data_IF_467336868100
#
_entry.id   IF_467336868100
#
_cell.length_a   1.000
_cell.length_b   1.000
_cell.length_c   1.000
_cell.angle_alpha   90.00
_cell.angle_beta   90.00
_cell.angle_gamma   90.00
#
_symmetry.space_group_name_H-M   'P 1'
#
loop_
_entity.id
_entity.type
_entity.pdbx_description
1 polymer ?
#
# COMPACT_ATOMS: atom_id res chain seq x y z
N UNK A 1 -85.92 12.51 -8.86
CA UNK A 1 -87.04 11.86 -8.28
C UNK A 1 -86.63 10.95 -7.08
N UNK A 2 -88.20 11.58 -6.00
CA UNK A 2 -88.99 10.75 -5.17
C UNK A 2 -89.85 9.91 -5.95
N UNK A 3 -90.28 8.56 -5.24
CA UNK A 3 -91.48 8.40 -4.97
C UNK A 3 -91.07 8.11 -3.10
N UNK A 4 -91.88 7.92 -2.57
CA UNK A 4 -93.45 8.02 -1.70
C UNK A 4 -93.88 6.46 -1.39
N UNK A 5 -93.90 6.51 -0.37
CA UNK A 5 -95.25 6.24 0.87
C UNK A 5 -96.10 5.10 0.25
N UNK A 6 -96.91 4.45 1.22
CA UNK A 6 -97.40 3.60 2.36
C UNK A 6 -97.81 2.17 1.97
N UNK A 7 -98.84 1.62 2.25
CA UNK A 7 -99.78 1.98 3.64
C UNK A 7 -100.14 1.25 4.20
N UNK A 8 -100.67 1.19 5.76
CA UNK A 8 -102.26 0.64 5.76
C UNK A 8 -102.01 -0.90 6.37
N UNK A 9 -102.70 -1.43 7.77
CA UNK A 9 -104.00 -0.62 8.71
C UNK A 9 -104.44 -2.06 9.79
N UNK A 10 -104.86 -1.57 10.65
CA UNK A 10 -106.09 -2.52 11.57
C UNK A 10 -106.05 -3.76 12.35
N UNK A 11 -106.40 -3.45 13.56
CA UNK A 11 -107.28 -3.23 14.33
C UNK A 11 -107.53 -4.48 15.66
N UNK A 12 -108.24 -3.72 16.82
CA UNK A 12 -108.90 -4.64 17.39
C UNK A 12 -107.83 -4.44 19.45
N UNK A 13 -108.41 -4.11 20.01
CA UNK A 13 -110.02 -3.59 20.36
C UNK A 13 -110.49 -4.94 21.39
N UNK A 14 -110.38 -4.74 22.89
CA UNK A 14 -111.58 -5.11 23.47
C UNK A 14 -111.86 -4.39 24.52
N UNK A 15 -113.35 -3.71 24.50
CA UNK A 15 -113.66 -2.94 25.70
C UNK A 15 -114.16 -3.86 26.74
N UNK A 16 -114.60 -2.75 27.94
CA UNK A 16 -115.67 -3.27 29.34
C UNK A 16 -116.10 -1.58 29.07
N UNK A 17 -117.73 -1.78 29.26
CA UNK A 17 -117.93 -0.70 29.10
C UNK A 17 -119.55 -0.57 30.21
N UNK A 18 -119.55 0.58 30.86
CA UNK A 18 -120.55 0.47 31.91
C UNK A 18 -120.39 1.48 32.87
N UNK A 19 -120.28 2.40 33.06
CA UNK A 19 -122.17 3.51 32.88
C UNK A 19 -122.80 3.84 33.66
N UNK A 20 -123.49 5.06 33.64
CA UNK A 20 -124.35 5.70 34.66
C UNK A 20 -123.48 6.59 35.68
N UNK A 21 -123.06 7.46 35.64
CA UNK A 21 -123.99 9.02 35.69
C UNK A 21 -124.87 9.36 36.19
N UNK A 22 -124.65 10.90 36.14
CA UNK A 22 -125.62 12.02 37.17
C UNK A 22 -124.81 12.05 39.05
N UNK A 23 -124.54 12.99 39.48
CA UNK A 23 -125.28 14.20 39.66
C UNK A 23 -124.34 15.17 40.92
N UNK A 24 -123.83 16.30 40.84
CA UNK A 24 -124.20 17.27 41.56
C UNK A 24 -125.52 18.42 41.91
N UNK A 25 -125.44 18.48 43.18
CA UNK A 25 -125.24 19.49 43.76
C UNK A 25 -124.89 19.99 45.30
N UNK A 26 -123.70 21.15 44.88
CA UNK A 26 -124.38 22.30 45.84
C UNK A 26 -123.64 21.75 47.26
N UNK A 27 -122.91 22.83 48.27
CA UNK A 27 -122.51 23.37 49.69
C UNK A 27 -122.90 22.35 50.71
N UNK A 28 -121.92 22.56 51.70
CA UNK A 28 -121.91 23.16 52.91
C UNK A 28 -119.90 23.52 53.10
N UNK A 29 -120.11 25.07 53.59
CA UNK A 29 -118.82 25.10 54.11
C UNK A 29 -118.19 24.20 55.14
N UNK A 30 -116.97 23.94 55.66
CA UNK A 30 -116.38 24.30 56.71
C UNK A 30 -114.73 24.30 56.10
N UNK A 31 -114.04 25.46 56.92
CA UNK A 31 -112.35 25.72 56.47
C UNK A 31 -111.36 24.83 57.07
N UNK A 32 -110.32 24.41 56.67
CA UNK A 32 -109.33 23.74 57.30
C UNK A 32 -107.92 24.65 57.31
N UNK A 33 -107.34 25.39 58.02
CA UNK A 33 -106.13 26.24 57.45
C UNK A 33 -104.72 26.29 57.16
N UNK A 34 -104.68 24.79 57.87
CA UNK A 34 -102.98 24.21 57.54
C UNK A 34 -102.24 23.75 56.51
N UNK A 35 -103.48 24.20 55.47
CA UNK A 35 -102.92 22.95 54.17
C UNK A 35 -102.10 24.07 52.91
N UNK A 36 -102.25 25.59 52.96
CA UNK A 36 -101.75 26.16 52.34
C UNK A 36 -100.30 26.60 52.67
N UNK A 37 -99.87 27.02 53.60
CA UNK A 37 -98.39 27.17 54.22
C UNK A 37 -97.65 26.58 53.89
N UNK A 38 -98.23 25.02 53.98
CA UNK A 38 -96.98 24.60 53.40
C UNK A 38 -96.26 24.27 51.82
N UNK A 39 -97.07 24.52 51.18
CA UNK A 39 -97.51 24.37 50.00
C UNK A 39 -96.42 25.97 49.29
N UNK A 40 -96.46 27.17 50.28
CA UNK A 40 -95.72 28.43 49.95
C UNK A 40 -94.36 27.65 50.08
N UNK A 41 -93.99 26.65 51.50
CA UNK A 41 -92.94 26.62 51.92
C UNK A 41 -92.28 25.44 51.12
N UNK A 42 -92.75 25.22 50.48
CA UNK A 42 -92.26 23.79 49.61
C UNK A 42 -91.93 24.74 47.82
N UNK A 43 -92.84 25.72 47.84
CA UNK A 43 -92.59 26.38 46.19
C UNK A 43 -90.96 27.46 46.95
N UNK A 44 -91.14 28.36 47.83
CA UNK A 44 -90.26 28.89 48.45
C UNK A 44 -88.99 28.41 48.19
N UNK A 45 -88.93 27.51 49.09
CA UNK A 45 -87.98 26.05 49.36
C UNK A 45 -87.29 26.17 47.79
N UNK A 46 -88.34 25.50 47.23
CA UNK A 46 -87.59 24.57 45.30
C UNK A 46 -87.12 25.84 44.26
N UNK A 47 -87.65 27.20 44.90
CA UNK A 47 -87.09 28.48 44.40
C UNK A 47 -85.79 28.64 44.81
N UNK A 48 -85.67 28.56 45.97
CA UNK A 48 -84.57 28.77 46.58
C UNK A 48 -83.06 27.58 45.86
N UNK A 49 -83.51 26.38 46.55
CA UNK A 49 -82.84 25.23 45.28
C UNK A 49 -82.23 25.45 44.42
N UNK A 50 -83.33 26.15 43.39
CA UNK A 50 -83.22 26.23 42.05
C UNK A 50 -82.15 27.28 41.99
N UNK A 51 -82.47 28.61 42.42
CA UNK A 51 -81.62 29.64 42.74
C UNK A 51 -79.89 29.54 43.12
N UNK A 52 -79.73 28.66 44.21
CA UNK A 52 -78.47 28.11 44.83
C UNK A 52 -77.85 27.23 43.78
N UNK A 53 -78.97 26.20 43.20
CA UNK A 53 -78.30 25.28 42.04
C UNK A 53 -77.24 26.10 40.77
N UNK A 54 -78.39 26.97 40.36
CA UNK A 54 -77.85 27.85 39.59
C UNK A 54 -76.78 28.74 39.68
N UNK A 55 -76.20 29.67 40.92
CA UNK A 55 -75.35 30.28 41.50
C UNK A 55 -73.96 29.07 41.44
N UNK A 56 -74.09 28.00 42.14
CA UNK A 56 -72.89 26.76 42.82
C UNK A 56 -73.09 26.90 40.95
N UNK A 57 -73.23 26.43 40.44
CA UNK A 57 -72.64 26.15 38.53
C UNK A 57 -71.77 27.21 38.41
N UNK A 58 -72.75 28.57 38.40
CA UNK A 58 -71.86 29.81 37.96
C UNK A 58 -70.83 30.01 38.87
N UNK A 59 -70.62 30.03 40.06
CA UNK A 59 -69.60 30.62 41.08
C UNK A 59 -68.35 29.51 40.80
N UNK A 60 -68.67 28.44 41.13
CA UNK A 60 -67.69 27.09 41.37
C UNK A 60 -67.22 26.59 40.01
N UNK A 61 -68.04 25.88 38.86
CA UNK A 61 -68.09 24.95 38.35
C UNK A 61 -67.50 26.14 36.63
N UNK A 62 -68.00 27.22 36.49
CA UNK A 62 -67.55 27.92 35.31
C UNK A 62 -66.31 28.47 35.48
N UNK A 63 -65.38 28.49 36.75
CA UNK A 63 -64.18 29.37 36.57
C UNK A 63 -63.31 27.57 36.63
N UNK A 64 -63.44 26.81 37.07
CA UNK A 64 -62.67 25.34 37.19
C UNK A 64 -62.46 25.07 35.65
N UNK A 65 -63.53 25.04 34.99
CA UNK A 65 -63.82 24.62 33.56
C UNK A 65 -63.02 25.60 32.85
N UNK A 66 -62.98 26.79 32.94
CA UNK A 66 -61.83 27.83 32.43
C UNK A 66 -60.43 27.86 32.69
N UNK A 67 -60.23 27.32 33.92
CA UNK A 67 -58.65 26.96 34.09
C UNK A 67 -58.33 25.24 33.68
N UNK A 68 -58.75 24.93 33.78
CA UNK A 68 -58.95 23.25 33.05
C UNK A 68 -58.33 24.02 31.40
N UNK A 69 -59.57 24.19 30.77
CA UNK A 69 -59.02 25.00 29.23
C UNK A 69 -57.71 25.34 29.17
N UNK A 70 -57.74 26.57 30.13
CA UNK A 70 -56.03 27.35 29.71
C UNK A 70 -55.05 26.34 30.03
N UNK A 71 -54.99 25.37 31.21
CA UNK A 71 -54.03 24.23 31.35
C UNK A 71 -53.69 22.75 30.44
N UNK A 72 -55.03 23.19 30.11
CA UNK A 72 -55.30 21.77 29.13
C UNK A 72 -54.29 22.71 27.31
N UNK A 73 -54.66 24.12 26.99
CA UNK A 73 -54.42 24.32 25.93
C UNK A 73 -52.77 24.55 26.48
N UNK A 74 -52.10 25.52 27.14
CA UNK A 74 -50.91 25.09 27.88
C UNK A 74 -50.21 23.96 27.82
N UNK A 75 -51.06 22.85 28.02
CA UNK A 75 -50.23 21.50 28.27
C UNK A 75 -49.89 21.20 26.84
N UNK A 76 -50.76 20.85 26.08
CA UNK A 76 -50.86 21.18 24.66
C UNK A 76 -49.39 21.91 23.69
N UNK A 77 -49.35 23.05 24.22
CA UNK A 77 -48.07 23.47 24.02
C UNK A 77 -46.89 23.66 24.23
N UNK A 78 -46.53 22.76 25.84
CA UNK A 78 -45.53 21.77 26.54
C UNK A 78 -45.41 20.91 25.65
N UNK A 79 -46.08 19.98 25.34
CA UNK A 79 -45.69 19.18 25.02
C UNK A 79 -45.32 18.76 23.40
N UNK A 80 -46.21 19.89 22.68
CA UNK A 80 -46.00 20.01 21.17
C UNK A 80 -44.28 20.79 20.95
N UNK A 81 -43.88 21.38 21.96
CA UNK A 81 -42.78 22.48 22.54
C UNK A 81 -41.96 20.78 22.69
N UNK A 82 -41.93 19.77 23.22
CA UNK A 82 -41.01 18.80 23.82
C UNK A 82 -40.62 18.13 23.02
N UNK A 83 -41.72 17.61 21.99
CA UNK A 83 -41.80 17.13 20.79
C UNK A 83 -40.80 17.27 20.00
N UNK A 84 -40.70 18.79 19.51
CA UNK A 84 -39.77 19.58 18.81
C UNK A 84 -38.15 19.77 19.27
N UNK A 85 -38.05 20.09 20.55
CA UNK A 85 -36.76 19.61 21.10
C UNK A 85 -36.14 18.28 21.47
N UNK A 86 -36.83 16.90 21.02
CA UNK A 86 -36.87 15.58 20.80
C UNK A 86 -36.66 15.77 19.30
N UNK A 87 -37.04 16.07 18.39
CA UNK A 87 -36.88 16.06 16.97
C UNK A 87 -35.65 16.87 16.58
N UNK A 88 -35.01 18.01 17.12
CA UNK A 88 -34.03 18.82 17.02
C UNK A 88 -32.91 18.04 17.41
N UNK A 89 -32.96 17.46 18.89
CA UNK A 89 -32.07 16.71 19.73
C UNK A 89 -31.65 15.19 18.65
N UNK A 90 -32.55 15.00 17.88
CA UNK A 90 -32.31 13.65 17.39
C UNK A 90 -31.56 13.78 15.87
N UNK A 91 -32.10 15.29 15.51
CA UNK A 91 -31.40 15.24 14.40
C UNK A 91 -29.78 15.73 14.66
N UNK A 92 -29.55 16.30 15.87
CA UNK A 92 -27.91 16.49 16.36
C UNK A 92 -27.53 15.32 15.97
N UNK A 93 -28.23 14.18 17.24
CA UNK A 93 -27.63 12.39 17.11
C UNK A 93 -27.29 11.97 15.85
N UNK A 94 -27.74 11.99 14.96
CA UNK A 94 -28.10 11.70 13.53
C UNK A 94 -26.47 12.31 12.73
N UNK A 95 -26.61 13.48 13.43
CA UNK A 95 -25.75 14.43 12.46
C UNK A 95 -24.33 13.80 12.98
N UNK A 96 -24.57 13.87 14.45
CA UNK A 96 -23.01 13.74 15.59
C UNK A 96 -22.60 11.52 14.89
N UNK A 97 -23.78 11.10 14.37
CA UNK A 97 -23.41 9.61 13.51
C UNK A 97 -22.71 9.75 11.94
N UNK A 98 -23.07 10.13 11.28
CA UNK A 98 -22.70 10.57 10.34
C UNK A 98 -21.46 11.17 10.69
N UNK A 99 -20.80 12.04 11.29
CA UNK A 99 -19.94 12.57 11.72
C UNK A 99 -18.68 11.33 11.91
N UNK A 100 -19.14 10.97 13.00
CA UNK A 100 -18.19 9.64 13.62
C UNK A 100 -18.38 8.17 12.49
N UNK A 101 -19.16 8.38 12.00
CA UNK A 101 -18.81 7.18 10.85
C UNK A 101 -18.04 7.87 9.96
N UNK A 102 -18.07 9.15 9.11
CA UNK A 102 -16.74 9.53 8.55
C UNK A 102 -15.61 9.96 8.94
N UNK A 103 -15.61 10.09 10.32
CA UNK A 103 -14.33 9.91 10.83
C UNK A 103 -13.83 8.39 10.90
N UNK A 104 -14.13 7.32 11.32
CA UNK A 104 -14.12 5.66 10.97
C UNK A 104 -13.36 5.61 9.62
N UNK A 105 -14.37 5.47 8.95
CA UNK A 105 -13.58 5.61 7.22
C UNK A 105 -12.78 6.55 6.81
N UNK A 106 -12.12 7.58 7.16
CA UNK A 106 -10.91 8.37 7.09
C UNK A 106 -9.64 7.76 8.30
N UNK A 107 -9.97 6.77 8.90
CA UNK A 107 -8.86 6.23 9.71
C UNK A 107 -8.56 4.84 9.14
N UNK A 108 -9.21 4.26 8.35
CA UNK A 108 -9.56 2.88 7.63
C UNK A 108 -8.62 3.07 6.24
N UNK A 109 -9.43 4.78 5.77
CA UNK A 109 -8.14 4.97 4.16
C UNK A 109 -7.21 5.75 4.88
N UNK A 110 -6.57 5.99 6.16
CA UNK A 110 -5.41 6.68 6.42
C UNK A 110 -4.70 5.36 6.71
N UNK A 111 -4.99 4.30 7.39
CA UNK A 111 -4.47 2.94 7.50
C UNK A 111 -4.25 2.40 6.24
N UNK A 112 -5.32 2.48 5.03
CA UNK A 112 -4.74 1.72 4.07
C UNK A 112 -3.57 2.22 3.15
N UNK A 113 -3.71 3.91 2.82
CA UNK A 113 -2.81 4.64 2.09
C UNK A 113 -1.63 4.71 2.97
N UNK A 114 -1.31 4.70 4.44
CA UNK A 114 0.01 4.17 5.12
C UNK A 114 0.73 2.80 4.43
N UNK A 115 0.06 1.60 5.07
CA UNK A 115 0.59 0.62 4.23
C UNK A 115 0.57 0.45 3.02
N UNK A 116 0.02 1.24 1.87
CA UNK A 116 0.48 1.19 0.30
C UNK A 116 1.49 2.03 0.03
N UNK A 117 1.73 3.24 0.78
CA UNK A 117 3.00 3.60 1.01
C UNK A 117 4.29 3.52 1.73
N UNK A 118 4.12 2.27 2.55
CA UNK A 118 5.09 1.57 2.81
C UNK A 118 5.54 -0.21 1.73
N UNK A 119 4.58 -0.58 1.41
CA UNK A 119 4.75 -1.21 0.41
C UNK A 119 5.72 -0.53 -0.83
N UNK A 120 5.49 0.58 -1.10
CA UNK A 120 6.03 1.85 -2.62
C UNK A 120 7.25 1.92 -2.10
N UNK A 121 7.61 2.29 -0.52
CA UNK A 121 8.93 2.20 -0.16
C UNK A 121 9.72 1.19 -0.02
N UNK A 122 9.30 -0.11 0.20
CA UNK A 122 9.80 -1.30 0.42
C UNK A 122 10.07 -1.62 -1.41
N UNK A 123 9.31 -1.42 -2.27
CA UNK A 123 9.57 -1.49 -3.40
C UNK A 123 10.46 -0.81 -4.07
N UNK A 124 10.72 0.81 -4.09
CA UNK A 124 11.50 1.78 -4.67
C UNK A 124 12.81 0.88 -4.02
N UNK A 125 12.81 0.70 -2.61
CA UNK A 125 14.47 -0.08 -1.98
C UNK A 125 15.03 -1.01 -2.83
N UNK A 126 13.80 -1.99 -3.36
CA UNK A 126 14.21 -3.21 -3.96
C UNK A 126 15.03 -2.81 -5.01
N UNK A 127 13.87 -2.19 -5.76
CA UNK A 127 14.63 -1.54 -7.19
C UNK A 127 15.66 -0.69 -7.07
N UNK A 128 15.43 0.05 -6.33
CA UNK A 128 17.25 0.62 -6.63
C UNK A 128 18.37 -0.41 -6.00
N UNK A 129 18.07 -1.34 -4.99
CA UNK A 129 19.01 -2.20 -4.58
C UNK A 129 19.21 -3.24 -5.91
N UNK A 130 18.20 -3.37 -6.37
CA UNK A 130 18.10 -4.17 -7.80
C UNK A 130 19.24 -3.43 -9.05
N UNK A 131 19.11 -2.16 -8.77
CA UNK A 131 19.64 -1.16 -9.82
C UNK A 131 20.96 -1.36 -9.66
N UNK A 132 21.02 -0.58 -8.81
CA UNK A 132 22.42 -0.70 -8.21
C UNK A 132 23.37 -2.03 -8.50
N UNK A 133 22.74 -3.14 -7.90
CA UNK A 133 23.70 -4.79 -8.26
C UNK A 133 23.92 -4.76 -9.60
N UNK A 134 22.96 -3.94 -10.49
CA UNK A 134 22.99 -4.51 -12.10
C UNK A 134 24.58 -3.23 -12.68
N UNK A 135 24.28 -2.19 -11.81
CA UNK A 135 25.17 -1.12 -11.98
C UNK A 135 26.77 -1.54 -11.67
N UNK A 136 26.50 -2.10 -10.42
CA UNK A 136 28.00 -2.67 -9.97
C UNK A 136 28.49 -3.73 -10.84
N UNK A 137 27.21 -4.42 -11.32
CA UNK A 137 27.75 -5.71 -12.39
C UNK A 137 28.41 -5.08 -13.71
N UNK A 138 27.73 -4.31 -13.74
CA UNK A 138 28.31 -3.38 -15.09
C UNK A 138 29.56 -2.95 -15.11
N UNK A 139 30.19 -2.61 -14.16
CA UNK A 139 31.12 -1.79 -13.58
C UNK A 139 32.35 -3.21 -13.78
N UNK A 140 31.65 -4.56 -13.17
CA UNK A 140 32.54 -5.29 -13.09
C UNK A 140 32.64 -6.00 -14.40
N UNK A 141 32.27 -5.88 -14.96
CA UNK A 141 32.18 -6.29 -16.26
C UNK A 141 32.99 -5.89 -17.46
N UNK A 142 32.71 -4.07 -17.30
CA UNK A 142 33.64 -3.50 -17.55
C UNK A 142 35.66 -3.19 -16.80
N UNK A 143 35.74 -3.60 -16.15
CA UNK A 143 36.74 -3.93 -15.59
C UNK A 143 37.25 -5.54 -16.24
N UNK A 144 36.91 -6.14 -15.88
CA UNK A 144 36.66 -7.77 -16.95
C UNK A 144 36.84 -7.57 -18.59
N UNK A 145 36.35 -6.65 -18.79
CA UNK A 145 36.78 -6.28 -20.60
C UNK A 145 38.14 -5.57 -20.56
N UNK A 146 38.24 -4.31 -19.78
CA UNK A 146 39.56 -3.83 -19.97
C UNK A 146 40.74 -4.93 -19.61
N UNK A 147 40.90 -5.41 -18.47
CA UNK A 147 41.99 -6.21 -18.07
C UNK A 147 42.10 -7.94 -19.11
N UNK A 148 41.11 -7.76 -19.83
CA UNK A 148 41.02 -9.01 -21.31
C UNK A 148 41.73 -8.31 -22.14
N UNK A 149 41.74 -6.94 -22.56
CA UNK A 149 42.20 -5.96 -23.52
C UNK A 149 43.31 -6.19 -23.58
N UNK A 150 43.77 -5.37 -22.01
CA UNK A 150 45.50 -5.24 -21.50
C UNK A 150 46.12 -6.63 -21.92
N UNK A 151 45.36 -7.85 -21.61
CA UNK A 151 45.86 -8.91 -21.38
C UNK A 151 46.45 -9.51 -23.32
N UNK A 152 45.50 -9.19 -24.47
CA UNK A 152 45.35 -9.03 -25.77
C UNK A 152 46.58 -8.26 -26.06
N UNK A 153 46.77 -7.04 -25.57
CA UNK A 153 48.33 -6.06 -25.86
C UNK A 153 48.75 -6.49 -25.67
N UNK A 154 49.78 -7.31 -24.53
CA UNK A 154 50.74 -8.14 -24.00
C UNK A 154 50.86 -9.14 -24.71
N UNK A 155 50.20 -9.64 -24.98
CA UNK A 155 50.48 -10.91 -26.12
C UNK A 155 50.46 -10.68 -27.10
N UNK A 156 50.01 -9.61 -27.76
CA UNK A 156 50.34 -9.32 -29.29
C UNK A 156 51.75 -8.57 -29.19
N UNK A 157 52.04 -8.02 -28.67
CA UNK A 157 53.66 -7.69 -28.37
C UNK A 157 54.20 -8.51 -28.11
N UNK A 158 54.51 -9.64 -27.77
CA UNK A 158 55.39 -10.75 -27.37
C UNK A 158 55.42 -11.52 -28.62
N UNK A 159 54.41 -11.53 -29.77
CA UNK A 159 54.18 -11.91 -30.61
C UNK A 159 55.37 -11.15 -31.47
N UNK A 160 55.24 -10.10 -31.63
CA UNK A 160 55.62 -8.99 -32.59
C UNK A 160 57.05 -9.27 -32.01
N UNK A 161 57.60 -9.24 -30.71
CA UNK A 161 58.88 -9.29 -30.19
C UNK A 161 59.59 -10.66 -30.75
N UNK A 162 58.63 -11.95 -30.65
CA UNK A 162 58.72 -13.05 -31.09
C UNK A 162 59.39 -13.20 -32.79
N UNK A 163 58.41 -12.43 -33.59
CA UNK A 163 58.30 -12.65 -34.94
C UNK A 163 60.00 -11.72 -35.03
N UNK A 164 60.12 -10.34 -34.79
CA UNK A 164 61.42 -9.42 -34.57
C UNK A 164 62.39 -10.21 -34.59
N UNK A 165 62.36 -10.86 -33.25
CA UNK A 165 63.87 -12.05 -33.02
C UNK A 165 63.88 -13.01 -33.76
N UNK A 166 63.09 -13.01 -34.18
CA UNK A 166 63.43 -14.77 -35.41
C UNK A 166 63.59 -13.90 -36.54
N UNK A 167 62.91 -12.90 -36.98
CA UNK A 167 63.33 -12.24 -38.36
C UNK A 167 64.93 -11.76 -38.48
N UNK A 168 65.35 -10.90 -37.35
CA UNK A 168 67.05 -10.66 -37.37
C UNK A 168 68.01 -11.67 -37.08
N UNK A 169 67.51 -12.97 -36.17
CA UNK A 169 68.01 -14.17 -36.28
C UNK A 169 68.47 -14.96 -37.96
N UNK A 170 67.14 -15.18 -38.64
CA UNK A 170 67.19 -15.56 -39.81
C UNK A 170 68.09 -14.24 -40.74
N UNK A 171 68.14 -13.50 -40.31
CA UNK A 171 68.77 -12.43 -41.25
C UNK A 171 70.09 -12.43 -41.19
N UNK A 172 70.91 -12.65 -40.01
CA UNK A 172 72.22 -12.99 -39.27
C UNK A 172 72.98 -13.94 -40.43
N UNK A 173 71.85 -14.91 -39.65
CA UNK A 173 72.49 -16.49 -40.18
C UNK A 173 72.35 -16.29 -42.41
N UNK A 174 71.64 -15.56 -42.76
CA UNK A 174 71.91 -15.64 -43.79
C UNK A 174 72.88 -14.40 -44.47
N UNK A 175 73.75 -14.24 -43.47
CA UNK A 175 74.51 -12.46 -43.53
C UNK A 175 75.82 -13.71 -43.52
N UNK A 176 75.50 -14.37 -42.75
CA UNK A 176 77.08 -15.62 -42.78
C UNK A 176 77.24 -16.29 -43.33
N UNK A 177 76.17 -17.47 -43.78
CA UNK A 177 75.90 -18.07 -44.79
C UNK A 177 76.59 -17.09 -46.20
N UNK A 178 76.06 -15.87 -46.83
CA UNK A 178 76.87 -15.19 -47.94
C UNK A 178 78.13 -14.84 -47.52
N UNK A 179 78.70 -14.99 -46.36
CA UNK A 179 79.98 -14.58 -46.50
C UNK A 179 80.87 -15.88 -46.53
N UNK A 180 80.14 -17.25 -45.81
CA UNK A 180 81.41 -18.45 -46.25
C UNK A 180 81.08 -18.61 -47.31
N UNK A 181 79.91 -18.57 -48.30
CA UNK A 181 79.84 -18.42 -49.90
C UNK A 181 81.11 -17.80 -50.46
N UNK A 182 81.27 -16.45 -50.10
CA UNK A 182 81.80 -15.90 -50.39
C UNK A 182 83.97 -15.89 -50.05
N UNK A 183 83.43 -16.72 -49.33
CA UNK A 183 85.29 -17.46 -48.63
C UNK A 183 85.52 -18.50 -49.53
N UNK A 184 84.39 -19.53 -49.62
CA UNK A 184 84.75 -20.79 -50.35
C UNK A 184 84.82 -20.05 -51.90
N UNK A 185 84.18 -19.17 -52.61
CA UNK A 185 84.49 -18.73 -53.87
C UNK A 185 86.24 -18.35 -54.35
N UNK A 186 86.72 -17.41 -53.00
CA UNK A 186 88.01 -17.36 -52.84
C UNK A 186 88.86 -18.47 -52.95
N UNK A 187 88.75 -19.69 -51.88
CA UNK A 187 89.27 -20.65 -52.01
C UNK A 187 89.41 -21.63 -53.23
N UNK A 188 88.38 -21.62 -53.75
CA UNK A 188 88.48 -22.14 -54.98
C UNK A 188 89.06 -21.50 -55.94
N UNK A 189 89.44 -20.00 -55.94
CA UNK A 189 89.86 -19.61 -57.08
C UNK A 189 91.65 -19.71 -56.51
N UNK A 190 91.64 -19.81 -55.42
CA UNK A 190 93.04 -19.75 -55.20
C UNK A 190 93.91 -21.41 -55.14
N UNK A 191 92.68 -22.10 -55.72
CA UNK A 191 93.01 -23.25 -55.76
C UNK A 191 93.05 -23.74 -57.26
N UNK A 192 92.59 -23.04 -58.15
CA UNK A 192 92.96 -22.83 -59.47
C UNK A 192 94.41 -22.02 -59.60
N UNK A 193 94.81 -21.20 -59.41
CA UNK A 193 95.93 -20.24 -59.16
C UNK A 193 97.13 -21.19 -59.06
N UNK A 194 96.82 -22.28 -57.72
CA UNK A 194 97.91 -22.91 -57.27
C UNK A 194 98.03 -24.06 -58.49
N UNK A 195 97.14 -24.44 -58.68
CA UNK A 195 97.51 -25.47 -59.98
C UNK A 195 97.81 -24.90 -61.43
N UNK A 196 97.74 -23.71 -61.47
CA UNK A 196 97.97 -23.50 -62.98
C UNK A 196 99.80 -22.45 -62.44
N UNK A 197 100.02 -22.21 -61.10
CA UNK A 197 101.51 -22.13 -60.58
C UNK A 197 102.37 -23.79 -60.05
N UNK A 198 101.81 -24.91 -60.34
CA UNK A 198 102.19 -26.13 -60.38
C UNK A 198 102.42 -26.73 -61.64
N UNK A 199 101.77 -26.25 -62.73
CA UNK A 199 101.66 -26.38 -63.87
C UNK A 199 102.69 -25.98 -64.96
N UNK A 200 103.37 -24.61 -64.33
CA UNK A 200 104.30 -23.70 -65.11
C UNK A 200 105.29 -23.94 -64.30
N UNK A 201 105.57 -24.35 -62.88
CA UNK A 201 106.69 -25.05 -62.31
C UNK A 201 107.33 -26.22 -62.93
N UNK A 202 106.68 -26.90 -63.06
CA UNK A 202 106.65 -28.74 -63.97
C UNK A 202 107.05 -28.27 -64.74
N UNK A 203 106.50 -27.68 -66.01
CA UNK A 203 107.17 -26.76 -66.86
C UNK A 203 108.52 -26.07 -67.25
N UNK A 204 108.76 -25.27 -66.14
CA UNK A 204 110.07 -24.38 -66.21
C UNK A 204 110.88 -25.81 -65.42
N UNK A 205 110.77 -26.84 -64.79
CA UNK A 205 111.84 -27.22 -64.45
C UNK A 205 112.28 -28.90 -65.87
N UNK A 206 110.75 -28.76 -66.54
CA UNK A 206 111.11 -29.69 -67.75
C UNK A 206 112.00 -28.58 -68.50
N UNK A 207 111.66 -27.62 -68.65
CA UNK A 207 112.73 -27.10 -69.73
C UNK A 207 113.85 -26.54 -69.21
N UNK A 208 114.57 -26.94 -67.98
CA UNK A 208 115.38 -25.99 -67.56
C UNK A 208 116.29 -27.61 -67.66
N UNK A 209 115.84 -28.81 -67.86
CA UNK A 209 116.25 -30.35 -67.49
C UNK A 209 116.67 -30.54 -69.24
N UNK A 210 115.70 -30.01 -70.14
CA UNK A 210 116.12 -30.03 -71.74
C UNK A 210 117.19 -29.39 -72.18
N UNK A 211 117.25 -27.60 -71.54
CA UNK A 211 118.25 -26.68 -71.75
C UNK A 211 119.55 -26.86 -71.20
N UNK A 212 119.52 -27.83 -70.18
CA UNK A 212 120.77 -28.67 -69.45
C UNK A 212 121.43 -29.63 -70.21
N UNK A 213 120.44 -30.13 -70.95
CA UNK A 213 120.72 -31.00 -72.23
C UNK A 213 121.42 -30.79 -73.06
N UNK A 214 121.62 -29.47 -73.64
CA UNK A 214 121.50 -29.18 -74.83
C UNK A 214 122.66 -28.22 -75.32
N UNK A 215 122.16 -27.13 -74.84
CA UNK A 215 123.68 -25.77 -74.15
C UNK A 215 124.43 -25.50 -73.17
N UNK A 216 125.40 -26.53 -72.39
CA UNK A 216 125.79 -26.57 -71.07
C UNK A 216 125.76 -25.28 -70.33
N UNK A 217 124.69 -24.19 -70.78
CA UNK A 217 124.40 -23.02 -69.42
C UNK A 217 123.88 -23.29 -68.62
N UNK A 218 123.81 -22.49 -67.12
CA UNK A 218 123.14 -22.72 -65.86
C UNK A 218 122.24 -22.44 -66.20
N UNK A 219 120.72 -23.11 -65.72
CA UNK A 219 119.58 -22.57 -65.68
C UNK A 219 119.13 -21.83 -64.42
N UNK A 220 118.29 -20.73 -65.17
CA UNK A 220 117.94 -19.86 -64.91
C UNK A 220 116.96 -20.43 -62.96
N UNK A 221 118.22 -20.25 -62.09
CA UNK A 221 117.39 -20.81 -60.78
C UNK A 221 116.26 -19.31 -60.42
N UNK A 222 116.28 -18.06 -60.64
CA UNK A 222 115.75 -17.33 -59.87
C UNK A 222 113.86 -17.62 -60.33
N UNK A 223 113.64 -17.81 -61.77
CA UNK A 223 112.05 -18.06 -61.90
C UNK A 223 111.46 -19.03 -61.42
N UNK A 224 112.31 -20.50 -60.85
CA UNK A 224 111.76 -21.35 -60.37
C UNK A 224 111.66 -20.94 -58.53
N UNK A 225 112.84 -20.33 -58.13
CA UNK A 225 112.60 -20.11 -56.75
C UNK A 225 111.30 -18.90 -56.33
N UNK A 226 111.18 -18.03 -57.44
CA UNK A 226 110.16 -17.18 -57.56
C UNK A 226 108.61 -17.68 -57.31
N UNK A 227 108.35 -18.90 -58.45
CA UNK A 227 107.26 -19.23 -58.64
C UNK A 227 106.98 -20.57 -57.21
N UNK A 228 108.35 -20.66 -56.77
CA UNK A 228 107.98 -21.82 -55.47
C UNK A 228 107.64 -20.55 -54.38
N UNK A 229 107.88 -19.49 -53.88
CA UNK A 229 107.71 -18.79 -53.25
C UNK A 229 106.25 -18.19 -53.46
N UNK A 230 106.13 -18.20 -54.39
CA UNK A 230 104.73 -17.65 -55.02
C UNK A 230 103.28 -18.32 -54.15
N UNK A 231 103.84 -20.50 -54.85
CA UNK A 231 103.17 -20.93 -54.45
C UNK A 231 103.13 -21.31 -52.81
N UNK A 232 103.85 -20.73 -52.07
CA UNK A 232 104.16 -20.87 -50.65
C UNK A 232 102.97 -19.65 -50.03
N UNK A 233 103.12 -18.98 -50.56
CA UNK A 233 101.98 -17.76 -50.10
C UNK A 233 100.48 -17.84 -50.51
N UNK A 234 100.17 -18.89 -51.84
CA UNK A 234 99.00 -19.46 -52.21
C UNK A 234 98.44 -20.21 -50.78
N UNK A 235 99.61 -21.47 -50.89
CA UNK A 235 99.39 -21.84 -49.75
C UNK A 235 99.36 -21.75 -48.03
N UNK A 236 99.45 -20.73 -47.79
CA UNK A 236 99.39 -19.79 -46.56
C UNK A 236 97.92 -19.13 -46.61
N UNK A 237 97.31 -18.22 -47.66
CA UNK A 237 96.31 -17.86 -47.92
C UNK A 237 95.48 -18.80 -48.18
N UNK A 238 95.39 -20.02 -48.45
CA UNK A 238 94.41 -21.17 -48.40
C UNK A 238 94.33 -21.69 -47.36
N UNK A 239 95.08 -21.65 -46.40
CA UNK A 239 95.44 -22.31 -45.20
C UNK A 239 94.88 -21.37 -43.88
N UNK A 240 94.67 -19.91 -44.50
CA UNK A 240 93.96 -18.83 -43.81
C UNK A 240 92.68 -18.49 -43.81
N UNK A 241 92.27 -18.95 -44.97
CA UNK A 241 90.75 -19.49 -45.78
C UNK A 241 90.18 -19.90 -45.14
N UNK A 242 90.99 -21.22 -45.08
CA UNK A 242 90.08 -22.79 -44.58
C UNK A 242 90.47 -22.54 -43.17
N UNK A 243 91.28 -21.61 -41.76
CA UNK A 243 90.66 -21.16 -40.47
C UNK A 243 89.59 -20.82 -40.38
N UNK A 244 89.79 -19.17 -41.34
CA UNK A 244 88.05 -18.38 -41.27
C UNK A 244 86.90 -19.08 -41.51
N UNK A 245 87.00 -20.16 -42.55
CA UNK A 245 85.62 -20.81 -43.01
C UNK A 245 85.12 -21.63 -41.32
N UNK A 246 86.17 -22.41 -40.89
CA UNK A 246 85.62 -23.24 -39.44
C UNK A 246 85.21 -22.47 -38.87
N UNK A 247 85.51 -21.22 -38.47
CA UNK A 247 85.57 -20.13 -37.71
C UNK A 247 84.15 -19.57 -37.78
N UNK A 248 84.13 -19.55 -39.28
CA UNK A 248 82.42 -18.93 -39.52
C UNK A 248 81.78 -20.36 -39.45
N UNK A 249 81.76 -21.23 -39.65
CA UNK A 249 81.02 -22.78 -39.61
C UNK A 249 80.59 -23.05 -37.77
N UNK A 250 81.64 -22.99 -37.25
CA UNK A 250 81.58 -23.32 -35.92
C UNK A 250 80.88 -22.02 -34.86
N UNK A 251 80.91 -20.81 -35.73
CA UNK A 251 80.03 -19.54 -35.11
C UNK A 251 78.30 -19.34 -35.30
N UNK A 252 78.40 -20.34 -37.04
CA UNK A 252 77.07 -20.52 -37.37
C UNK A 252 76.14 -21.99 -36.70
N UNK A 253 77.10 -22.59 -36.20
CA UNK A 253 76.54 -23.65 -35.66
C UNK A 253 76.20 -22.93 -33.73
N UNK A 254 77.05 -22.48 -33.68
CA UNK A 254 76.78 -21.77 -32.08
C UNK A 254 75.94 -21.02 -31.74
N UNK A 255 75.67 -20.30 -32.99
CA UNK A 255 74.46 -19.72 -33.71
C UNK A 255 72.93 -20.08 -33.66
N UNK A 256 72.98 -21.16 -34.27
CA UNK A 256 72.35 -22.14 -34.28
C UNK A 256 70.98 -22.12 -32.87
N UNK A 257 72.36 -22.82 -32.37
CA UNK A 257 72.23 -23.55 -30.61
C UNK A 257 71.65 -22.46 -29.76
N UNK A 258 72.04 -21.27 -30.04
CA UNK A 258 71.44 -20.49 -29.30
C UNK A 258 70.24 -19.66 -29.69
N UNK A 259 69.69 -19.31 -30.84
CA UNK A 259 68.87 -19.35 -31.61
C UNK A 259 67.60 -20.41 -30.63
N UNK A 260 67.55 -21.76 -30.98
CA UNK A 260 67.04 -22.96 -30.62
C UNK A 260 66.56 -22.70 -29.09
N UNK A 261 68.22 -22.40 -27.98
CA UNK A 261 67.19 -21.80 -26.99
C UNK A 261 66.27 -20.55 -26.56
N UNK A 262 66.84 -19.54 -27.57
CA UNK A 262 66.11 -18.42 -27.21
C UNK A 262 64.65 -18.75 -27.64
N UNK A 263 64.13 -19.96 -28.95
CA UNK A 263 62.88 -20.13 -28.74
C UNK A 263 62.29 -20.71 -28.39
N UNK A 264 62.76 -21.49 -27.15
CA UNK A 264 62.14 -22.60 -26.08
C UNK A 264 62.08 -21.54 -24.78
N UNK A 265 62.79 -20.42 -25.05
CA UNK A 265 62.43 -19.80 -24.09
C UNK A 265 61.17 -18.60 -24.07
N UNK A 266 61.16 -18.07 -25.85
CA UNK A 266 59.79 -17.71 -26.29
C UNK A 266 58.57 -18.38 -25.71
N UNK A 267 58.73 -19.27 -26.32
CA UNK A 267 57.65 -20.72 -26.74
C UNK A 267 56.66 -20.68 -24.78
N UNK A 268 58.13 -21.00 -23.86
CA UNK A 268 57.88 -21.04 -22.28
C UNK A 268 57.12 -19.08 -21.97
N UNK A 269 57.56 -18.02 -22.69
CA UNK A 269 57.02 -16.77 -22.36
C UNK A 269 55.57 -17.09 -23.10
N UNK A 270 55.13 -17.50 -24.18
CA UNK A 270 54.14 -17.47 -24.44
C UNK A 270 52.85 -18.53 -24.04
N UNK A 271 53.33 -19.86 -23.54
CA UNK A 271 52.91 -20.51 -22.95
C UNK A 271 51.71 -20.02 -21.52
N UNK A 272 53.28 -19.48 -20.50
CA UNK A 272 52.61 -18.87 -19.52
C UNK A 272 51.47 -17.51 -19.82
N UNK A 273 51.56 -16.88 -20.69
CA UNK A 273 50.36 -16.06 -20.76
C UNK A 273 49.42 -16.77 -21.28
N UNK A 274 49.37 -17.98 -21.96
CA UNK A 274 47.87 -18.57 -22.13
C UNK A 274 47.50 -19.58 -21.08
N UNK A 275 48.13 -19.68 -20.14
CA UNK A 275 47.53 -20.19 -18.54
C UNK A 275 47.67 -19.04 -17.67
N UNK A 276 47.52 -17.47 -17.44
CA UNK A 276 47.35 -16.62 -16.95
C UNK A 276 46.19 -16.26 -18.24
N UNK A 277 45.56 -16.50 -18.90
CA UNK A 277 44.55 -15.85 -19.94
C UNK A 277 43.52 -17.21 -19.40
N UNK A 278 43.91 -18.62 -19.18
CA UNK A 278 43.02 -19.72 -18.92
C UNK A 278 42.14 -19.24 -17.42
N UNK A 279 43.37 -18.79 -16.45
CA UNK A 279 43.20 -18.72 -15.42
C UNK A 279 42.20 -17.68 -14.86
N UNK A 280 41.98 -16.51 -15.65
CA UNK A 280 41.72 -15.34 -15.27
C UNK A 280 40.45 -14.91 -16.03
N UNK A 281 39.82 -16.42 -16.62
CA UNK A 281 38.56 -16.51 -17.33
C UNK A 281 37.73 -17.77 -16.23
N UNK A 282 38.28 -18.02 -15.07
CA UNK A 282 38.00 -19.37 -13.77
C UNK A 282 37.56 -19.14 -12.70
N UNK A 283 37.68 -17.37 -12.46
CA UNK A 283 37.13 -17.27 -11.34
C UNK A 283 36.44 -16.70 -11.06
N UNK A 284 35.04 -16.46 -11.47
CA UNK A 284 33.90 -15.74 -11.47
C UNK A 284 32.49 -16.46 -10.68
N UNK A 285 32.69 -17.54 -10.11
CA UNK A 285 31.83 -18.60 -9.42
C UNK A 285 31.36 -18.31 -7.80
N UNK A 286 32.00 -17.47 -6.83
CA UNK A 286 31.83 -17.27 -5.63
C UNK A 286 32.35 -16.30 -5.07
N UNK A 287 30.44 -15.88 -4.82
CA UNK A 287 30.20 -14.69 -3.82
C UNK A 287 28.80 -15.26 -3.29
N UNK A 288 28.33 -15.41 -2.24
CA UNK A 288 27.24 -15.92 -1.58
C UNK A 288 26.60 -14.76 -1.06
N UNK A 289 25.31 -14.32 -1.61
CA UNK A 289 24.49 -13.40 -1.08
C UNK A 289 23.71 -13.92 0.28
N UNK A 290 23.57 -13.54 1.32
CA UNK A 290 23.16 -13.36 2.47
C UNK A 290 22.21 -12.78 2.63
N UNK A 291 20.91 -13.19 2.57
CA UNK A 291 19.71 -12.39 2.51
C UNK A 291 19.68 -11.34 4.12
N UNK A 292 19.16 -10.15 3.88
CA UNK A 292 19.10 -9.17 4.56
C UNK A 292 17.57 -9.29 6.12
N UNK A 293 18.09 -9.88 7.04
CA UNK A 293 17.08 -9.99 8.26
C UNK A 293 16.36 -8.56 8.58
N UNK A 294 15.10 -9.59 8.66
CA UNK A 294 13.75 -8.92 8.52
C UNK A 294 12.98 -8.07 9.98
N UNK A 295 13.51 -8.69 11.19
CA UNK A 295 13.13 -8.39 12.14
C UNK A 295 12.78 -7.45 13.29
N UNK A 296 13.69 -6.10 12.43
CA UNK A 296 13.71 -4.60 13.25
C UNK A 296 12.94 -4.13 12.60
N UNK A 297 12.72 -4.00 11.10
CA UNK A 297 11.84 -2.99 10.38
C UNK A 297 10.53 -3.20 10.90
N UNK A 298 9.10 -4.10 11.21
CA UNK A 298 8.29 -4.49 11.53
C UNK A 298 7.55 -3.17 13.05
N UNK A 299 9.43 -3.68 13.95
CA UNK A 299 8.59 -2.41 14.70
C UNK A 299 8.58 -1.07 14.64
N UNK A 300 9.57 -0.73 14.30
CA UNK A 300 9.79 0.43 13.56
C UNK A 300 8.56 0.80 12.75
N UNK A 301 8.36 0.35 12.14
CA UNK A 301 6.77 0.78 11.31
C UNK A 301 6.00 0.71 11.95
N UNK A 302 5.96 0.26 13.50
CA UNK A 302 4.56 0.18 14.12
C UNK A 302 4.74 1.80 14.90
N UNK A 303 5.49 2.08 15.18
CA UNK A 303 5.93 2.96 16.22
C UNK A 303 5.33 3.97 14.87
N UNK A 304 6.05 4.24 13.85
CA UNK A 304 5.69 5.21 12.83
C UNK A 304 4.24 5.51 12.37
N UNK A 305 3.55 4.35 12.25
CA UNK A 305 2.06 4.51 12.11
C UNK A 305 1.68 5.26 13.25
N UNK A 306 2.11 4.43 14.79
CA UNK A 306 1.10 5.64 15.72
C UNK A 306 1.52 6.98 16.01
N UNK A 307 2.73 7.68 15.18
CA UNK A 307 2.99 9.15 15.00
C UNK A 307 1.96 9.68 14.51
N UNK A 308 2.17 9.22 13.02
CA UNK A 308 1.62 9.81 12.07
C UNK A 308 -0.49 9.80 12.04
N UNK A 309 -0.77 8.47 12.62
CA UNK A 309 -1.78 8.54 12.97
C UNK A 309 -2.93 9.61 14.16
N UNK A 310 -1.98 9.86 14.78
CA UNK A 310 -2.52 10.94 15.85
C UNK A 310 -3.53 11.69 15.60
N UNK A 311 -3.20 12.84 14.55
CA UNK A 311 -4.34 13.65 14.19
C UNK A 311 -5.61 13.07 13.75
N UNK A 312 -6.04 12.17 12.87
CA UNK A 312 -6.84 11.38 12.73
C UNK A 312 -7.62 10.68 13.83
N UNK A 313 -6.83 9.54 15.21
CA UNK A 313 -7.53 9.86 15.73
C UNK A 313 -8.14 10.39 16.99
N UNK A 314 -7.03 11.33 17.15
CA UNK A 314 -7.96 12.63 17.94
C UNK A 314 -8.97 13.06 17.46
N UNK A 315 -9.49 13.66 16.20
CA UNK A 315 -10.47 13.61 15.39
C UNK A 315 -11.70 12.89 15.46
N UNK A 316 -11.03 11.66 15.35
CA UNK A 316 -12.27 10.34 15.86
C UNK A 316 -12.53 10.13 17.74
N UNK A 317 -11.71 10.62 18.50
CA UNK A 317 -12.06 10.58 19.88
C UNK A 317 -13.01 12.02 19.77
N UNK A 318 -12.60 13.08 19.41
CA UNK A 318 -13.62 14.23 19.26
C UNK A 318 -14.92 13.82 19.15
N UNK A 319 -15.08 13.34 17.42
CA UNK A 319 -16.50 13.38 17.28
C UNK A 319 -16.96 11.88 18.08
N UNK A 320 -16.56 11.39 18.60
CA UNK A 320 -17.55 9.88 19.11
C UNK A 320 -17.60 10.74 21.20
N UNK A 321 -16.73 11.92 21.23
CA UNK A 321 -17.02 12.13 22.34
C UNK A 321 -18.59 13.33 22.24
N UNK A 322 -18.21 13.95 21.11
CA UNK A 322 -19.61 14.81 20.69
C UNK A 322 -20.77 14.01 20.55
N UNK A 323 -20.34 12.77 19.45
CA UNK A 323 -21.68 11.99 19.82
C UNK A 323 -22.33 11.44 21.01
N UNK A 324 -21.42 10.89 22.15
CA UNK A 324 -21.83 10.63 23.30
C UNK A 324 -22.84 11.99 23.88
N UNK A 325 -22.58 12.88 23.78
CA UNK A 325 -22.78 14.21 24.70
C UNK A 325 -24.51 14.06 23.56
N UNK A 326 -24.38 14.13 22.30
CA UNK A 326 -25.40 14.39 21.89
C UNK A 326 -26.30 13.22 22.26
N UNK A 327 -25.99 12.36 22.49
CA UNK A 327 -26.51 10.58 22.69
C UNK A 327 -27.66 10.98 24.02
N UNK A 328 -26.60 11.53 25.30
CA UNK A 328 -27.02 12.08 26.59
C UNK A 328 -28.24 12.48 26.42
N UNK A 329 -27.69 13.98 25.70
CA UNK A 329 -29.02 15.23 25.67
C UNK A 329 -30.29 14.45 25.17
N UNK A 330 -30.30 13.54 23.89
CA UNK A 330 -31.60 13.00 23.38
C UNK A 330 -32.16 12.07 24.32
N UNK A 331 -31.24 11.21 25.09
CA UNK A 331 -31.96 10.15 26.25
C UNK A 331 -32.49 11.08 27.62
N UNK A 332 -31.78 12.05 28.30
CA UNK A 332 -32.62 13.01 28.81
C UNK A 332 -33.92 14.29 28.25
N UNK A 333 -33.88 14.39 27.31
CA UNK A 333 -35.00 15.12 26.41
C UNK A 333 -35.99 13.92 26.48
N UNK A 334 -35.63 12.77 26.34
CA UNK A 334 -36.98 11.71 25.91
C UNK A 334 -37.19 10.99 27.69
N UNK A 335 -35.97 11.60 28.91
CA UNK A 335 -36.58 11.07 30.02
C UNK A 335 -37.53 11.71 30.28
N UNK A 336 -37.44 13.43 30.18
CA UNK A 336 -38.41 14.49 30.51
C UNK A 336 -39.55 14.07 30.09
N UNK A 337 -40.00 13.96 28.67
CA UNK A 337 -41.31 13.50 27.93
C UNK A 337 -42.23 12.39 28.95
N UNK A 338 -40.95 11.28 29.42
CA UNK A 338 -41.90 10.54 29.72
C UNK A 338 -42.30 10.90 32.14
N UNK A 339 -41.58 11.95 32.27
CA UNK A 339 -41.51 12.01 33.22
C UNK A 339 -42.71 13.08 33.12
N UNK A 340 -42.71 13.99 32.57
CA UNK A 340 -43.65 14.50 31.82
C UNK A 340 -45.23 14.33 32.13
N UNK A 341 -45.14 13.13 30.91
CA UNK A 341 -46.55 12.28 30.59
C UNK A 341 -46.72 11.60 31.78
N UNK A 342 -45.97 10.93 32.48
CA UNK A 342 -46.35 10.31 34.02
C UNK A 342 -46.70 10.82 35.03
N UNK A 343 -46.73 11.98 35.20
CA UNK A 343 -46.93 13.31 36.01
C UNK A 343 -48.39 13.61 35.27
N UNK A 344 -48.52 14.13 34.30
CA UNK A 344 -49.60 14.36 33.98
C UNK A 344 -50.61 12.95 34.03
N UNK A 345 -50.53 11.40 33.37
CA UNK A 345 -51.37 11.23 34.44
C UNK A 345 -51.99 10.56 35.51
N UNK A 346 -50.86 10.66 36.41
CA UNK A 346 -51.15 10.73 37.84
C UNK A 346 -51.80 12.04 38.45
N UNK A 347 -51.82 13.51 37.68
CA UNK A 347 -52.78 14.56 37.78
C UNK A 347 -53.94 13.77 37.54
N UNK A 348 -54.27 13.73 35.99
CA UNK A 348 -55.96 12.85 35.52
C UNK A 348 -56.23 11.77 36.25
N UNK A 349 -55.64 10.76 37.22
CA UNK A 349 -55.97 10.09 37.49
C UNK A 349 -56.85 10.49 39.44
N UNK A 350 -55.73 11.81 39.78
CA UNK A 350 -56.36 12.22 41.20
C UNK A 350 -57.89 12.93 40.61
N UNK A 351 -57.99 13.90 39.16
CA UNK A 351 -58.80 14.83 38.99
C UNK A 351 -59.95 14.14 38.56
N UNK A 352 -59.85 12.80 38.07
CA UNK A 352 -61.02 11.56 38.10
C UNK A 352 -61.37 11.32 39.57
N UNK A 353 -60.59 10.94 40.45
CA UNK A 353 -60.82 10.24 41.81
C UNK A 353 -61.87 11.27 42.57
N UNK A 354 -61.78 12.84 42.35
CA UNK A 354 -61.78 13.96 42.78
C UNK A 354 -63.61 13.79 42.12
N UNK A 355 -63.51 14.21 40.85
CA UNK A 355 -64.78 13.67 39.89
C UNK A 355 -65.60 12.74 40.86
N UNK A 356 -65.51 11.44 40.70
CA UNK A 356 -66.00 10.43 41.36
C UNK A 356 -66.47 10.60 43.18
N UNK A 357 -65.73 10.84 43.46
CA UNK A 357 -66.21 11.47 45.05
C UNK A 357 -67.58 12.37 44.54
N UNK A 358 -67.11 13.38 44.05
CA UNK A 358 -68.02 14.36 43.92
C UNK A 358 -69.96 13.69 43.21
N UNK A 359 -69.10 13.30 42.50
CA UNK A 359 -70.55 12.14 41.71
C UNK A 359 -71.46 11.39 43.04
N UNK A 360 -70.64 10.75 43.47
CA UNK A 360 -70.96 9.48 44.85
C UNK A 360 -71.89 10.80 45.73
N UNK A 361 -71.50 11.75 46.13
CA UNK A 361 -71.94 12.81 47.50
C UNK A 361 -73.38 13.56 46.49
N UNK A 362 -73.39 13.58 45.17
CA UNK A 362 -74.67 14.09 44.57
C UNK A 362 -75.75 13.17 44.60
N UNK A 363 -74.96 11.90 43.79
CA UNK A 363 -76.10 10.67 44.14
C UNK A 363 -76.47 10.36 45.16
N UNK A 364 -76.37 10.21 46.30
CA UNK A 364 -76.49 9.85 48.08
C UNK A 364 -77.30 11.22 48.38
N UNK A 365 -77.56 12.47 47.85
CA UNK A 365 -77.95 13.43 48.57
C UNK A 365 -79.29 13.69 47.35
N UNK A 366 -79.15 13.08 46.22
CA UNK A 366 -80.47 12.54 45.08
C UNK A 366 -81.66 11.75 46.36
N UNK A 367 -80.77 10.50 46.43
CA UNK A 367 -81.44 9.31 46.70
C UNK A 367 -82.19 9.66 48.41
N UNK A 368 -81.42 10.58 48.69
CA UNK A 368 -82.28 11.06 50.48
C UNK A 368 -82.88 12.06 50.29
N UNK A 369 -83.01 12.72 49.30
CA UNK A 369 -84.19 13.72 48.54
C UNK A 369 -85.40 12.89 48.38
N UNK A 370 -85.25 12.17 47.24
CA UNK A 370 -85.99 11.03 46.71
C UNK A 370 -86.79 10.45 47.98
N UNK A 371 -86.22 9.72 49.10
CA UNK A 371 -86.82 9.24 49.96
C UNK A 371 -87.42 9.73 50.82
N UNK A 372 -86.97 10.82 51.29
CA UNK A 372 -87.76 12.10 52.08
C UNK A 372 -89.07 12.02 51.10
N UNK A 373 -89.37 12.30 49.99
CA UNK A 373 -90.35 12.38 49.40
C UNK A 373 -91.76 11.48 49.19
N UNK A 374 -90.90 10.56 48.78
CA UNK A 374 -91.86 8.90 49.11
C UNK A 374 -92.21 8.72 50.51
N UNK A 375 -91.54 9.14 51.57
CA UNK A 375 -92.23 8.74 52.71
C UNK A 375 -93.31 9.59 53.10
N UNK A 376 -93.29 10.85 52.57
CA UNK A 376 -94.35 11.92 52.73
C UNK A 376 -95.33 11.73 51.84
N UNK A 377 -95.18 11.21 50.70
CA UNK A 377 -96.29 10.94 49.76
C UNK A 377 -97.49 9.68 50.30
N UNK A 378 -96.02 8.62 50.84
CA UNK A 378 -96.97 7.21 51.11
C UNK A 378 -97.73 7.31 52.92
N UNK A 379 -97.47 8.50 53.60
CA UNK A 379 -97.92 8.45 55.07
C UNK A 379 -99.10 9.46 54.77
N UNK A 380 -99.18 10.61 53.40
CA UNK A 380 -100.57 10.76 53.41
C UNK A 380 -101.67 9.44 52.97
N UNK A 381 -101.31 8.43 52.19
CA UNK A 381 -102.73 7.96 51.78
C UNK A 381 -102.66 7.10 52.62
N UNK A 382 -102.11 6.83 54.39
CA UNK A 382 -102.33 6.05 55.43
C UNK A 382 -103.33 6.04 56.30
N UNK A 383 -103.35 7.58 56.31
CA UNK A 383 -104.33 8.18 57.15
C UNK A 383 -105.36 8.66 56.68
N UNK A 384 -106.16 8.13 55.87
CA UNK A 384 -107.61 8.63 55.11
C UNK A 384 -108.47 7.24 54.97
N UNK A 385 -108.12 6.24 55.76
CA UNK A 385 -109.54 5.01 56.27
C UNK A 385 -108.68 4.88 57.57
N UNK A 386 -109.36 5.12 58.22
CA UNK A 386 -109.16 5.29 59.96
C UNK A 386 -110.29 6.14 60.66
#
# INVERSE_FOLDING_TARGET
MQPVFPPATVEGGLSFFCHVDKARPFLYFYPNHWNTLMRYVLLLLTILTAGFSVWYYQNRISPEGRELAARKTAMEQNAVALEKTISETRKKLDETQDATRTAEEAVEKFQQAYLDQKRQEQQEALDAAYRKSIADQQEEVAEHNQKIDQLRLRMNRQKENSKSAREELLQKRESMKTLLAKLADKQRSLQTELGQAERELSKNREDAKAKKKFSGAAPQKENIAGLQAQMNRIRAATAAINKKMRLLDAALEAQEENAGKQELQMQKAEEKLTEEKNKALAADDQEENTPPDMGDEELLAAAGYREQSKPVREALEKARKEEEQASRAYDEARAELRHSSRDEVKKLEKEEKDQASFRKLFTGGASVAGFLLLLFTVGAFRRSNG
#
